data_IF_022238476877
#
_entry.id   IF_022238476877
#
_cell.length_a   1.000
_cell.length_b   1.000
_cell.length_c   1.000
_cell.angle_alpha   90.00
_cell.angle_beta   90.00
_cell.angle_gamma   90.00
#
_symmetry.space_group_name_H-M   'P 1'
#
loop_
_entity.id
_entity.type
_entity.pdbx_description
1 polymer ?
#
# COMPACT_ATOMS: atom_id res chain seq x y z
N UNK A 1 -12.87 7.02 13.82
CA UNK A 1 -12.32 6.13 13.30
C UNK A 1 -12.65 6.19 11.72
N UNK A 2 -12.22 6.53 10.97
CA UNK A 2 -12.83 6.86 9.42
C UNK A 2 -12.13 7.19 8.03
N UNK A 3 -10.44 6.81 8.40
CA UNK A 3 -9.47 7.16 7.38
C UNK A 3 -9.53 5.83 6.04
N UNK A 4 -9.34 4.57 6.86
CA UNK A 4 -9.39 3.37 5.77
C UNK A 4 -9.73 2.33 6.07
N UNK A 5 -10.97 1.73 5.07
CA UNK A 5 -11.20 0.84 5.26
C UNK A 5 -11.29 -0.78 5.46
N UNK A 6 -9.93 -0.98 5.61
CA UNK A 6 -8.92 -1.81 5.40
C UNK A 6 -7.32 -1.99 6.09
N UNK A 7 -7.26 -2.00 7.30
CA UNK A 7 -5.97 -2.17 7.97
C UNK A 7 -5.53 -2.09 9.40
N UNK A 8 -4.12 -3.12 9.56
CA UNK A 8 -3.65 -3.26 10.40
C UNK A 8 -3.64 -2.51 11.40
N UNK A 9 -4.04 -2.34 12.85
CA UNK A 9 -3.40 -1.59 13.78
C UNK A 9 -2.41 -2.09 14.54
N UNK A 10 -1.29 -1.47 14.37
CA UNK A 10 0.09 -1.42 15.44
C UNK A 10 1.06 -1.05 16.32
N UNK A 11 1.10 -1.17 17.57
CA UNK A 11 1.44 -0.47 18.61
C UNK A 11 3.01 0.08 18.40
N UNK A 12 3.44 0.34 17.45
CA UNK A 12 4.88 0.50 16.92
C UNK A 12 5.44 2.10 16.80
N UNK A 13 6.68 2.19 17.14
CA UNK A 13 7.17 3.77 16.89
C UNK A 13 7.47 4.05 15.42
N UNK A 14 7.16 4.06 14.43
CA UNK A 14 7.59 3.89 13.20
C UNK A 14 8.00 5.62 12.94
N UNK A 15 8.96 5.86 12.71
CA UNK A 15 9.46 6.95 12.23
C UNK A 15 8.97 7.36 10.87
N UNK A 16 8.87 8.52 10.57
CA UNK A 16 7.93 8.92 8.81
C UNK A 16 9.23 8.20 8.09
N UNK A 17 10.45 8.27 8.20
CA UNK A 17 11.81 7.94 7.03
C UNK A 17 11.45 6.00 7.17
N UNK A 18 10.18 5.62 7.95
CA UNK A 18 10.05 4.28 7.98
C UNK A 18 8.28 3.85 7.22
N UNK A 19 7.65 4.94 7.27
CA UNK A 19 6.29 4.98 6.04
C UNK A 19 6.58 4.63 4.85
N UNK A 20 5.64 3.35 4.41
CA UNK A 20 6.20 2.97 2.80
C UNK A 20 7.21 1.75 3.20
N UNK A 21 7.56 1.57 4.05
CA UNK A 21 8.67 0.10 4.28
C UNK A 21 7.27 -1.39 4.92
N UNK A 22 7.69 -2.48 4.55
CA UNK A 22 7.32 -3.61 5.04
C UNK A 22 6.95 -3.67 6.41
N UNK A 23 6.02 -4.10 7.13
CA UNK A 23 5.48 -4.73 8.19
C UNK A 23 5.87 -5.99 8.13
N UNK A 24 6.87 -6.80 9.12
CA UNK A 24 7.11 -8.07 9.19
C UNK A 24 7.10 -8.73 10.29
N UNK A 25 6.92 -10.12 10.32
CA UNK A 25 6.67 -11.11 11.48
C UNK A 25 7.91 -11.39 11.62
N UNK A 26 7.73 -12.37 12.92
CA UNK A 26 9.23 -13.02 13.66
C UNK A 26 10.41 -13.72 12.66
N UNK A 27 9.46 -14.36 11.76
CA UNK A 27 10.13 -15.22 10.82
C UNK A 27 10.56 -14.13 9.71
N UNK A 28 10.54 -12.56 9.24
CA UNK A 28 10.72 -12.04 8.11
C UNK A 28 9.69 -12.22 7.04
N UNK A 29 8.64 -12.67 7.28
CA UNK A 29 7.19 -12.53 6.44
C UNK A 29 7.00 -11.02 6.32
N UNK A 30 6.41 -10.81 5.15
CA UNK A 30 5.61 -9.77 5.11
C UNK A 30 4.28 -9.67 5.59
N UNK A 31 3.84 -9.15 6.34
CA UNK A 31 2.46 -9.05 6.65
C UNK A 31 1.75 -7.99 6.00
N UNK A 32 2.32 -6.61 5.80
CA UNK A 32 2.03 -5.66 4.82
C UNK A 32 2.90 -4.45 4.67
N UNK A 33 2.25 -3.47 4.29
CA UNK A 33 2.85 -2.11 4.08
C UNK A 33 2.30 -0.90 5.12
N UNK A 34 3.46 -0.46 6.12
CA UNK A 34 3.39 0.73 6.86
C UNK A 34 2.85 1.87 5.94
N UNK A 35 1.51 2.53 6.20
CA UNK A 35 1.33 3.87 5.69
C UNK A 35 0.79 4.97 6.24
N UNK A 36 0.92 5.24 7.65
CA UNK A 36 0.18 5.96 8.45
C UNK A 36 0.87 6.17 9.60
N UNK A 37 1.27 6.74 10.41
CA UNK A 37 1.21 7.17 12.19
C UNK A 37 -0.45 7.68 12.04
N UNK A 38 -1.14 7.30 12.74
CA UNK A 38 -2.34 7.95 12.98
C UNK A 38 -2.70 9.17 13.73
N UNK A 39 -1.76 8.86 14.99
CA UNK A 39 -1.57 9.84 16.14
C UNK A 39 -0.95 9.64 16.87
N UNK A 40 -0.29 9.78 18.21
CA UNK A 40 0.86 9.70 18.72
C UNK A 40 0.93 7.81 19.69
N UNK A 41 -0.14 7.06 19.19
CA UNK A 41 -0.23 5.95 19.40
C UNK A 41 -0.70 4.94 18.61
N UNK A 42 -1.05 4.95 17.39
CA UNK A 42 -1.82 4.15 16.47
C UNK A 42 -1.17 4.18 15.38
N UNK A 43 0.00 3.16 14.43
CA UNK A 43 0.45 2.79 13.59
C UNK A 43 -0.38 2.13 12.75
N UNK A 44 -0.56 2.51 11.10
CA UNK A 44 -1.79 1.83 10.50
C UNK A 44 -0.76 1.10 9.06
N UNK A 45 -1.00 -0.40 8.77
CA UNK A 45 -0.23 -1.23 7.94
C UNK A 45 -1.43 -1.33 6.81
N UNK A 46 -1.38 -1.34 5.57
CA UNK A 46 -1.91 -1.89 4.64
C UNK A 46 -1.74 -3.92 4.67
N UNK A 47 -2.90 -4.31 4.89
CA UNK A 47 -2.34 -5.78 4.75
C UNK A 47 -2.11 -6.52 3.83
N UNK A 48 -0.81 -7.42 3.64
CA UNK A 48 -0.33 -7.51 2.74
C UNK A 48 -1.56 -8.30 1.54
N UNK A 49 -2.18 -9.15 1.69
CA UNK A 49 -3.54 -9.72 0.90
C UNK A 49 -4.22 -8.76 0.47
N UNK A 50 -4.69 -7.81 0.96
CA UNK A 50 -5.30 -6.21 -0.08
C UNK A 50 -3.84 -5.77 -0.85
N UNK A 51 -3.10 -5.81 -0.49
CA UNK A 51 -1.80 -5.10 -1.57
C UNK A 51 -1.73 -6.22 -2.91
N UNK A 52 -1.59 -7.56 -2.67
CA UNK A 52 -1.64 -8.59 -3.64
C UNK A 52 -2.90 -8.52 -4.46
N UNK A 53 -3.99 -8.13 -3.86
CA UNK A 53 -4.77 -7.91 -4.82
C UNK A 53 -5.35 -7.27 -5.33
N UNK A 54 -4.64 -6.15 -5.11
CA UNK A 54 -4.85 -4.85 -6.27
C UNK A 54 -3.87 -4.56 -7.47
N UNK A 55 -2.15 -5.30 -6.68
CA UNK A 55 -1.33 -5.46 -7.64
C UNK A 55 -2.20 -6.27 -8.73
N UNK A 56 -2.41 -7.40 -8.66
CA UNK A 56 -3.09 -8.76 -9.15
C UNK A 56 -4.05 -7.77 -10.38
N UNK A 57 -4.72 -6.90 -10.01
CA UNK A 57 -5.54 -6.32 -10.79
C UNK A 57 -4.78 -5.16 -11.75
N UNK A 58 -4.09 -4.39 -11.34
CA UNK A 58 -3.32 -3.67 -12.20
C UNK A 58 -2.33 -4.36 -12.91
N UNK A 59 -1.96 -5.16 -12.09
CA UNK A 59 -0.82 -5.93 -13.16
C UNK A 59 -2.13 -6.30 -14.23
N UNK A 60 -3.00 -6.88 -14.30
CA UNK A 60 -3.72 -8.06 -15.36
C UNK A 60 -4.32 -6.57 -16.26
N UNK A 61 -3.92 -5.26 -15.50
CA UNK A 61 -4.57 -4.44 -16.59
C UNK A 61 -3.67 -3.79 -17.28
N UNK A 62 -2.72 -3.39 -17.05
CA UNK A 62 -1.49 -3.33 -17.89
C UNK A 62 -0.80 -4.28 -18.93
N UNK A 63 -0.98 -5.31 -18.44
CA UNK A 63 -0.61 -6.22 -19.37
C UNK A 63 -1.62 -6.14 -20.49
N UNK A 64 -3.15 -5.91 -20.48
CA UNK A 64 -4.10 -6.05 -21.31
C UNK A 64 -4.06 -4.71 -22.43
N UNK A 65 -3.23 -3.42 -21.66
CA UNK A 65 -2.63 -2.54 -22.11
C UNK A 65 -2.04 -2.61 -23.09
N UNK A 66 -1.32 -3.22 -22.49
CA UNK A 66 0.09 -3.75 -23.09
C UNK A 66 -0.35 -4.41 -24.88
N UNK A 67 -1.06 -5.72 -24.77
CA UNK A 67 -1.54 -6.27 -25.70
C UNK A 67 -2.84 -4.82 -27.04
N UNK A 68 -3.12 -4.47 -26.28
CA UNK A 68 -4.14 -3.34 -27.17
C UNK A 68 -3.30 -2.22 -27.39
N UNK A 69 -1.81 -2.25 -27.39
CA UNK A 69 -1.30 -1.49 -28.03
C UNK A 69 -1.24 0.78 -27.67
N UNK A 70 -2.27 0.86 -26.75
CA UNK A 70 -2.50 1.78 -26.27
C UNK A 70 -1.29 2.71 -25.17
N UNK A 71 -0.30 3.55 -25.53
CA UNK A 71 0.68 3.98 -24.56
C UNK A 71 -0.12 4.19 -23.55
N UNK A 72 0.37 3.68 -21.77
CA UNK A 72 -0.59 3.80 -20.60
C UNK A 72 -0.09 5.32 -20.12
N UNK A 73 -0.36 6.40 -20.68
CA UNK A 73 -0.98 7.34 -19.86
C UNK A 73 0.24 8.42 -19.37
N UNK A 74 0.50 9.28 -19.82
CA UNK A 74 0.88 10.84 -19.07
C UNK A 74 0.22 11.53 -19.14
N UNK A 75 -0.83 10.81 -17.70
CA UNK A 75 -1.59 11.52 -16.78
C UNK A 75 -1.53 10.91 -15.14
N UNK A 76 -0.46 11.51 -14.63
CA UNK A 76 -0.40 12.76 -12.91
C UNK A 76 -1.50 13.53 -13.63
N UNK A 77 -2.57 13.43 -12.42
CA UNK A 77 -3.72 14.34 -12.46
C UNK A 77 -2.39 15.26 -11.50
N UNK A 78 -1.79 16.38 -12.33
CA UNK A 78 -1.62 17.56 -11.60
C UNK A 78 -2.70 18.20 -10.63
N UNK A 79 -2.23 17.95 -9.71
CA UNK A 79 -2.65 17.96 -7.92
C UNK A 79 -1.99 20.04 -7.64
N UNK A 80 -2.90 20.53 -7.20
CA UNK A 80 -3.04 22.51 -7.60
C UNK A 80 -1.75 22.37 -6.82
#
# INVERSE_FOLDING_TARGET
AGGFPRVLQIDADVYPSKVGGPLLDLEGNALGIVIARADRYPTYAIPADSVQEVYRSLRAQADAAAANGAAPNAAAPAAP
#
